data_IF_849605462802
#
_entry.id   IF_849605462802
#
_cell.length_a   1.000
_cell.length_b   1.000
_cell.length_c   1.000
_cell.angle_alpha   90.00
_cell.angle_beta   90.00
_cell.angle_gamma   90.00
#
_symmetry.space_group_name_H-M   'P 1'
#
loop_
_entity.id
_entity.type
_entity.pdbx_description
1 polymer ?
#
# COMPACT_ATOMS: atom_id res chain seq x y z
N UNK A 1 -0.06 -6.91 4.26
CA UNK A 1 0.43 -6.20 4.95
C UNK A 1 1.78 -6.23 4.97
N UNK A 2 2.58 -4.81 5.15
CA UNK A 2 3.83 -5.07 4.97
C UNK A 2 4.65 -3.72 5.00
N UNK A 3 6.08 -3.11 4.75
CA UNK A 3 6.73 -2.08 4.95
C UNK A 3 7.22 -1.70 3.27
N UNK A 4 7.37 -0.70 3.45
CA UNK A 4 7.94 -0.09 1.86
C UNK A 4 8.85 1.09 2.29
N UNK A 5 9.70 0.88 1.52
CA UNK A 5 11.41 1.94 1.43
C UNK A 5 11.02 3.43 1.47
N UNK A 6 9.40 3.84 0.69
CA UNK A 6 9.69 5.14 0.22
C UNK A 6 9.07 6.75 0.66
N UNK A 7 8.50 6.31 2.12
CA UNK A 7 8.64 6.99 2.97
C UNK A 7 9.38 8.09 3.85
N UNK A 8 10.49 6.63 4.51
CA UNK A 8 11.85 6.78 4.87
C UNK A 8 12.95 7.05 3.94
N UNK A 9 12.97 6.43 2.68
CA UNK A 9 14.52 6.70 1.94
C UNK A 9 14.05 7.15 0.58
N UNK A 10 12.68 7.35 0.36
CA UNK A 10 12.42 8.01 -0.78
C UNK A 10 13.12 6.81 -2.53
N UNK A 11 13.85 6.97 -3.18
CA UNK A 11 14.75 6.41 -4.15
C UNK A 11 15.64 5.75 -3.77
N UNK A 12 16.16 6.14 -2.53
CA UNK A 12 17.84 5.97 -2.21
C UNK A 12 17.76 4.74 -1.07
N UNK A 13 17.04 3.73 -0.82
CA UNK A 13 17.21 2.67 0.30
C UNK A 13 18.09 1.75 -0.35
N UNK A 14 19.09 1.14 0.84
CA UNK A 14 19.88 0.28 0.68
C UNK A 14 19.71 -0.97 1.19
N UNK A 15 20.76 -1.65 0.94
CA UNK A 15 20.23 -3.64 1.18
C UNK A 15 20.14 -3.40 2.75
N UNK A 16 21.62 -2.88 3.15
CA UNK A 16 21.44 -2.69 4.87
C UNK A 16 20.12 -2.44 5.57
N UNK A 17 19.68 -1.05 5.18
CA UNK A 17 18.74 -0.09 5.45
C UNK A 17 16.89 -1.65 5.31
N UNK A 18 17.10 -2.07 3.76
CA UNK A 18 16.04 -3.41 3.55
C UNK A 18 15.99 -4.32 4.81
N UNK A 19 17.48 -4.80 4.85
CA UNK A 19 17.53 -6.06 5.87
C UNK A 19 17.43 -5.69 7.25
N UNK A 20 17.60 -4.35 7.92
CA UNK A 20 17.31 -3.81 9.26
C UNK A 20 15.56 -3.32 9.83
N UNK A 21 15.45 -3.02 8.81
CA UNK A 21 13.58 -3.13 8.39
C UNK A 21 12.89 -4.50 8.38
N UNK A 22 13.30 -5.18 7.82
CA UNK A 22 12.89 -6.81 7.53
C UNK A 22 12.94 -7.13 8.88
N UNK A 23 14.31 -6.93 9.61
CA UNK A 23 14.52 -7.89 10.78
C UNK A 23 13.68 -7.18 12.25
N UNK A 24 12.96 -5.99 12.38
CA UNK A 24 12.27 -5.50 12.71
C UNK A 24 10.83 -5.53 12.52
N UNK A 25 10.53 -5.91 11.42
CA UNK A 25 8.98 -6.79 10.93
C UNK A 25 8.99 -7.98 11.69
N UNK A 26 10.21 -8.99 11.12
CA UNK A 26 9.84 -10.30 11.80
C UNK A 26 9.93 -10.14 13.15
N UNK A 27 10.18 -9.23 13.96
CA UNK A 27 10.58 -9.56 15.45
C UNK A 27 9.57 -8.99 15.65
N UNK A 28 8.62 -7.79 15.90
CA UNK A 28 7.89 -6.81 16.01
C UNK A 28 6.39 -7.19 15.50
N UNK A 29 6.12 -7.55 14.39
CA UNK A 29 4.78 -7.18 13.59
C UNK A 29 4.57 -8.40 12.52
N UNK A 30 5.41 -9.60 12.26
CA UNK A 30 4.93 -10.48 11.40
C UNK A 30 3.95 -11.47 12.50
N UNK A 31 4.15 -11.18 13.69
CA UNK A 31 3.36 -11.88 14.92
C UNK A 31 1.79 -11.33 14.50
N UNK A 32 1.63 -10.39 14.36
CA UNK A 32 0.29 -9.77 13.92
C UNK A 32 0.02 -9.70 12.57
N UNK A 33 0.54 -10.20 11.35
CA UNK A 33 0.25 -10.24 10.14
C UNK A 33 0.95 -9.45 9.36
N UNK A 34 2.12 -8.79 9.46
CA UNK A 34 2.79 -8.04 8.64
C UNK A 34 4.14 -8.76 8.43
N UNK A 35 3.96 -8.98 6.77
CA UNK A 35 4.71 -10.30 6.04
C UNK A 35 5.31 -9.38 4.67
N UNK A 36 5.29 -8.34 4.51
CA UNK A 36 6.29 -8.25 3.75
C UNK A 36 7.25 -6.95 3.27
N UNK A 37 7.97 -6.84 2.45
CA UNK A 37 9.22 -5.76 2.32
C UNK A 37 9.31 -5.84 0.83
N UNK A 38 9.15 -4.50 0.53
CA UNK A 38 9.00 -3.97 -0.50
C UNK A 38 10.06 -2.48 -1.03
N UNK A 39 11.28 -3.30 -1.88
CA UNK A 39 12.16 -1.39 -2.43
C UNK A 39 11.30 -0.92 -3.45
N UNK A 40 11.31 0.60 -2.85
CA UNK A 40 10.72 1.07 -3.76
C UNK A 40 10.91 1.32 -4.69
N UNK A 41 10.75 2.79 -5.23
CA UNK A 41 11.30 3.43 -7.10
C UNK A 41 12.97 3.39 -6.93
N UNK A 42 13.42 3.07 -8.27
CA UNK A 42 14.83 3.56 -8.41
C UNK A 42 15.96 3.07 -7.86
N UNK A 43 16.00 1.82 -7.23
CA UNK A 43 16.33 0.86 -6.93
C UNK A 43 17.66 0.77 -8.09
N UNK A 44 17.68 0.87 -9.63
CA UNK A 44 18.57 0.27 -10.79
C UNK A 44 19.14 2.24 -11.02
N UNK A 45 19.34 3.11 -9.80
CA UNK A 45 19.65 4.24 -10.36
C UNK A 45 21.06 4.07 -9.09
N UNK A 46 22.01 4.12 -9.24
CA UNK A 46 23.22 4.42 -8.48
C UNK A 46 23.41 5.63 -8.31
N UNK A 47 22.90 6.62 -8.64
CA UNK A 47 23.46 7.96 -8.49
C UNK A 47 22.13 8.59 -7.92
N UNK A 48 21.09 7.76 -7.69
CA UNK A 48 19.43 8.42 -6.44
C UNK A 48 19.72 8.68 -5.73
N UNK A 49 19.14 10.22 -5.15
CA UNK A 49 19.51 11.26 -4.15
C UNK A 49 17.94 11.53 -3.50
N UNK A 50 18.35 12.08 -2.23
CA UNK A 50 16.91 12.62 -1.72
C UNK A 50 16.11 13.75 -2.52
N UNK A 51 14.75 13.85 -2.51
CA UNK A 51 13.97 14.88 -2.80
C UNK A 51 13.91 14.97 -4.60
N UNK A 52 13.72 13.49 -4.87
CA UNK A 52 13.14 13.19 -6.19
C UNK A 52 14.20 12.38 -7.36
N UNK A 53 14.07 12.78 -8.55
CA UNK A 53 14.48 12.07 -9.76
C UNK A 53 16.13 12.45 -10.19
N UNK A 54 16.84 11.88 -10.85
CA UNK A 54 17.84 12.53 -11.69
C UNK A 54 17.80 12.24 -13.11
N UNK A 55 17.42 13.87 -13.84
CA UNK A 55 17.71 13.75 -15.17
C UNK A 55 18.48 12.76 -15.50
N UNK A 56 18.33 12.11 -17.06
CA UNK A 56 19.75 11.24 -17.62
C UNK A 56 20.35 10.51 -16.29
N UNK A 57 20.15 9.87 -15.57
CA UNK A 57 20.74 8.41 -14.64
C UNK A 57 21.24 7.67 -15.46
N UNK A 58 22.10 6.98 -14.86
CA UNK A 58 23.48 5.81 -15.68
C UNK A 58 22.67 4.63 -15.41
N UNK A 59 21.12 4.66 -15.49
CA UNK A 59 20.26 3.45 -14.86
C UNK A 59 21.30 2.21 -15.08
N UNK A 60 21.22 1.02 -13.36
CA UNK A 60 21.68 0.35 -14.29
C UNK A 60 21.18 -1.01 -14.75
N UNK A 61 21.65 -1.61 -16.42
CA UNK A 61 20.35 -2.32 -17.13
C UNK A 61 21.67 -3.80 -17.81
N UNK A 62 20.72 -4.92 -17.39
CA UNK A 62 21.42 -5.95 -18.30
C UNK A 62 21.86 -5.78 -19.93
N UNK A 63 22.08 -6.86 -20.73
CA UNK A 63 22.46 -7.04 -21.63
C UNK A 63 21.45 -6.86 -23.00
N UNK A 64 20.34 -6.95 -22.17
CA UNK A 64 18.97 -7.13 -22.95
C UNK A 64 17.95 -5.65 -22.65
N UNK A 65 19.06 -4.89 -21.59
CA UNK A 65 17.46 -3.78 -21.43
C UNK A 65 16.92 -3.06 -19.96
N UNK A 66 16.93 -4.53 -19.68
CA UNK A 66 15.93 -4.91 -18.01
C UNK A 66 17.13 -4.42 -16.91
N UNK A 67 16.32 -3.66 -16.18
CA UNK A 67 16.49 -3.01 -15.09
C UNK A 67 17.67 -3.89 -13.80
N UNK A 68 18.87 -3.59 -13.62
CA UNK A 68 19.14 -4.59 -12.44
C UNK A 68 19.48 -3.62 -11.03
N UNK A 69 19.62 -4.08 -10.08
CA UNK A 69 20.46 -3.51 -9.00
C UNK A 69 21.50 -2.90 -8.54
N UNK A 70 21.58 -1.41 -8.38
CA UNK A 70 22.87 -0.58 -8.08
C UNK A 70 23.26 -1.28 -7.17
N UNK A 71 24.79 -1.58 -7.82
CA UNK A 71 25.40 -2.68 -6.76
C UNK A 71 26.24 -1.80 -5.60
N UNK A 72 26.08 -0.30 -5.91
CA UNK A 72 26.19 0.30 -4.76
C UNK A 72 25.92 0.97 -3.59
N UNK A 73 24.80 0.03 -3.82
CA UNK A 73 23.24 0.35 -2.88
C UNK A 73 23.18 -1.34 -2.44
N UNK A 74 23.34 -2.28 -3.06
CA UNK A 74 22.54 -3.35 -3.07
C UNK A 74 23.89 -4.64 -3.59
N UNK A 75 25.30 -4.57 -2.93
CA UNK A 75 26.08 -5.28 -2.88
C UNK A 75 25.80 -6.89 -3.60
N UNK A 76 24.81 -7.29 -2.71
CA UNK A 76 24.93 -8.62 -3.01
C UNK A 76 24.24 -9.15 -4.40
N UNK A 77 23.84 -7.66 -4.90
CA UNK A 77 23.48 -8.01 -6.54
C UNK A 77 24.54 -7.91 -7.12
N UNK A 78 25.77 -7.77 -7.20
CA UNK A 78 27.17 -7.99 -7.81
C UNK A 78 27.23 -8.73 -9.10
N UNK A 79 27.84 -9.29 -9.87
CA UNK A 79 28.55 -11.11 -10.52
C UNK A 79 26.89 -10.60 -11.06
N UNK A 80 25.89 -10.06 -11.46
CA UNK A 80 24.53 -11.08 -11.91
C UNK A 80 23.29 -11.46 -11.24
N UNK A 81 24.05 -11.11 -9.71
CA UNK A 81 22.70 -11.98 -8.82
C UNK A 81 21.33 -11.32 -8.62
N UNK A 82 21.71 -9.96 -8.99
CA UNK A 82 20.25 -9.47 -9.25
C UNK A 82 19.71 -9.31 -7.60
N UNK A 83 18.26 -9.17 -7.24
CA UNK A 83 17.87 -9.12 -5.93
C UNK A 83 17.74 -10.64 -5.47
N UNK A 84 18.17 -12.00 -6.24
CA UNK A 84 18.16 -13.00 -5.93
C UNK A 84 18.62 -13.56 -4.08
N UNK A 85 19.66 -12.64 -4.04
CA UNK A 85 20.59 -12.70 -2.39
C UNK A 85 19.63 -12.08 -1.49
N UNK A 86 19.27 -10.74 -1.80
CA UNK A 86 18.55 -10.34 -0.72
C UNK A 86 17.07 -10.66 -0.59
N UNK A 87 15.85 -11.05 -1.69
CA UNK A 87 15.13 -12.03 -1.81
C UNK A 87 15.27 -13.00 -0.74
N UNK A 88 16.42 -14.05 -1.08
CA UNK A 88 16.31 -15.44 -0.04
C UNK A 88 16.78 -14.93 1.22
N UNK A 89 17.24 -13.43 1.45
CA UNK A 89 17.55 -12.94 3.24
C UNK A 89 16.32 -12.80 3.65
N UNK A 90 15.35 -12.06 3.09
CA UNK A 90 13.52 -11.93 3.50
C UNK A 90 13.23 -13.12 3.79
N UNK A 91 13.36 -14.09 2.32
CA UNK A 91 12.69 -15.07 2.40
C UNK A 91 12.68 -16.11 3.56
N UNK A 92 14.67 -16.43 4.52
CA UNK A 92 14.77 -16.96 5.45
C UNK A 92 14.26 -16.26 6.64
N UNK A 93 13.55 -15.24 6.63
CA UNK A 93 12.98 -14.69 7.63
C UNK A 93 11.65 -14.93 7.71
N UNK A 94 10.96 -15.88 7.03
CA UNK A 94 9.74 -16.28 6.78
C UNK A 94 8.83 -14.40 6.27
N UNK A 95 9.72 -13.95 5.68
CA UNK A 95 9.12 -12.57 4.99
C UNK A 95 8.82 -12.85 3.66
N UNK A 96 8.21 -12.28 3.15
CA UNK A 96 8.13 -11.98 1.52
C UNK A 96 8.95 -10.22 1.05
N UNK A 97 9.37 -10.83 -0.45
CA UNK A 97 10.14 -9.78 -0.69
C UNK A 97 9.19 -9.23 -2.14
N UNK A 98 9.29 -7.91 -1.93
CA UNK A 98 8.83 -6.66 -3.16
C UNK A 98 9.84 -5.64 -3.66
N UNK A 99 8.96 -5.39 -4.94
CA UNK A 99 9.81 -4.11 -5.79
C UNK A 99 9.08 -3.32 -6.20
N UNK A 100 9.46 -2.35 -6.98
CA UNK A 100 9.00 -1.35 -7.44
C UNK A 100 9.25 -1.46 -9.06
N UNK A 101 8.75 -1.47 -10.19
CA UNK A 101 8.98 -0.76 -11.11
C UNK A 101 8.37 0.50 -11.87
N UNK A 102 9.17 0.89 -13.04
CA UNK A 102 8.40 2.29 -13.62
C UNK A 102 7.48 1.31 -14.90
N UNK A 103 6.51 2.18 -15.63
CA UNK A 103 5.53 1.42 -16.75
C UNK A 103 6.77 1.22 -17.39
N UNK A 104 6.44 0.57 -18.60
CA UNK A 104 7.10 0.74 -20.05
C UNK A 104 8.64 0.47 -20.35
N UNK A 105 9.18 0.80 -21.08
CA UNK A 105 10.73 0.56 -20.83
C UNK A 105 11.81 1.83 -21.03
N UNK A 106 13.22 1.26 -20.21
CA UNK A 106 14.18 2.58 -20.05
C UNK A 106 14.04 2.88 -21.27
N UNK A 107 14.51 4.50 -21.24
CA UNK A 107 14.71 5.76 -22.34
C UNK A 107 16.18 5.11 -22.57
N UNK A 108 17.08 4.81 -21.77
CA UNK A 108 19.02 4.00 -22.03
C UNK A 108 18.62 2.93 -22.51
N UNK A 109 17.97 1.85 -22.09
CA UNK A 109 17.31 0.53 -23.57
C UNK A 109 17.58 1.34 -25.09
N UNK A 110 16.28 2.06 -25.41
CA UNK A 110 16.32 2.76 -26.05
C UNK A 110 17.14 3.73 -27.19
N UNK A 111 17.94 3.96 -26.54
CA UNK A 111 18.88 4.94 -26.98
C UNK A 111 20.20 4.15 -27.47
N UNK A 112 20.81 3.10 -27.00
CA UNK A 112 21.14 2.16 -27.08
C UNK A 112 20.80 1.03 -27.81
N UNK A 113 19.91 0.78 -28.35
CA UNK A 113 18.85 -0.07 -28.61
C UNK A 113 18.98 -1.27 -28.51
N UNK A 114 18.82 -1.45 -27.46
CA UNK A 114 19.18 -2.99 -26.59
C UNK A 114 18.19 -4.56 -27.16
N UNK A 115 18.79 -5.37 -27.11
CA UNK A 115 17.76 -6.49 -27.61
C UNK A 115 16.85 -7.01 -26.64
N UNK A 116 15.69 -6.90 -27.32
CA UNK A 116 15.10 -7.39 -26.36
C UNK A 116 14.61 -9.36 -26.01
N UNK A 117 15.58 -9.84 -25.04
CA UNK A 117 15.59 -11.17 -24.60
C UNK A 117 14.75 -12.19 -25.28
N UNK A 118 15.16 -13.29 -26.00
CA UNK A 118 14.46 -14.08 -26.71
C UNK A 118 13.30 -13.96 -28.25
N UNK A 119 14.29 -12.70 -28.53
CA UNK A 119 13.37 -11.89 -30.14
C UNK A 119 14.44 -11.66 -30.82
N UNK A 120 14.08 -11.26 -31.85
CA UNK A 120 14.83 -10.63 -32.91
C UNK A 120 14.84 -8.84 -33.05
N UNK A 121 14.16 -8.86 -31.68
CA UNK A 121 13.71 -7.04 -32.02
C UNK A 121 14.51 -6.59 -30.88
N UNK A 122 14.82 -5.19 -30.93
CA UNK A 122 15.94 -4.25 -30.27
C UNK A 122 14.36 -3.12 -29.31
N UNK A 123 14.54 -2.67 -28.34
CA UNK A 123 13.70 -1.83 -27.58
C UNK A 123 13.06 -0.43 -28.12
N UNK A 124 14.22 -0.15 -29.27
CA UNK A 124 13.66 0.97 -30.37
C UNK A 124 12.41 0.28 -30.97
N UNK A 125 12.14 -0.79 -31.09
CA UNK A 125 11.49 -1.62 -31.98
C UNK A 125 9.93 -1.51 -31.46
N UNK A 126 10.62 -1.88 -29.68
CA UNK A 126 9.21 -1.60 -28.67
C UNK A 126 8.42 -0.60 -28.87
N UNK A 127 9.35 0.38 -28.50
CA UNK A 127 9.14 1.72 -27.77
C UNK A 127 8.14 2.12 -28.03
N UNK A 128 7.58 2.88 -27.66
CA UNK A 128 6.48 4.59 -27.85
C UNK A 128 6.96 5.65 -27.13
N UNK A 129 7.57 6.54 -27.66
CA UNK A 129 8.33 7.36 -26.99
C UNK A 129 7.63 8.66 -26.59
N UNK A 130 6.65 8.82 -27.40
CA UNK A 130 5.52 10.31 -27.17
C UNK A 130 4.15 9.49 -25.11
N UNK A 131 4.83 8.28 -25.09
CA UNK A 131 4.09 7.98 -24.68
C UNK A 131 4.96 7.88 -22.99
N UNK A 132 5.32 9.33 -22.36
CA UNK A 132 5.93 8.85 -21.55
C UNK A 132 5.54 9.43 -20.10
N UNK A 133 6.26 9.52 -19.03
CA UNK A 133 6.17 9.48 -17.04
C UNK A 133 5.66 11.01 -17.20
N UNK A 134 5.00 11.85 -16.88
CA UNK A 134 5.14 13.41 -16.59
C UNK A 134 5.94 13.63 -15.32
N UNK A 135 6.56 12.57 -14.57
CA UNK A 135 6.79 13.10 -13.26
C UNK A 135 8.08 12.00 -12.80
N UNK A 136 8.47 11.11 -14.06
CA UNK A 136 10.14 10.26 -14.04
C UNK A 136 10.32 10.05 -15.48
N UNK A 137 11.89 10.94 -15.30
CA UNK A 137 12.15 10.60 -16.99
C UNK A 137 12.63 8.99 -17.60
N UNK A 138 12.82 8.14 -16.61
CA UNK A 138 13.19 6.76 -16.64
C UNK A 138 13.06 6.17 -17.68
N UNK A 139 12.05 5.94 -17.94
CA UNK A 139 10.67 5.08 -19.53
C UNK A 139 10.28 5.54 -19.92
N UNK A 140 9.70 5.22 -21.11
CA UNK A 140 8.84 5.78 -22.09
C UNK A 140 8.08 4.17 -22.43
N UNK A 141 7.03 4.55 -22.61
CA UNK A 141 5.86 3.84 -22.99
C UNK A 141 6.55 2.15 -23.99
N UNK A 142 5.30 1.54 -24.06
CA UNK A 142 5.80 0.25 -24.71
C UNK A 142 4.93 0.83 -26.04
N UNK A 143 4.68 -0.05 -27.39
CA UNK A 143 3.97 0.10 -28.27
C UNK A 143 3.42 -1.36 -28.36
N UNK A 144 2.22 -1.38 -27.96
CA UNK A 144 1.50 -2.67 -27.40
C UNK A 144 1.01 -3.04 -29.34
N UNK A 145 1.02 -2.61 -29.80
CA UNK A 145 0.82 -3.53 -31.63
C UNK A 145 2.12 -3.59 -32.23
N UNK A 146 2.85 -3.50 -31.95
CA UNK A 146 4.49 -4.29 -32.09
C UNK A 146 4.12 -5.69 -31.49
N UNK A 147 4.52 -6.86 -32.07
CA UNK A 147 4.66 -8.24 -31.38
C UNK A 147 5.64 -8.52 -30.37
N UNK A 148 6.84 -7.69 -30.46
CA UNK A 148 7.55 -7.72 -29.32
C UNK A 148 7.00 -7.02 -27.61
N UNK A 149 5.93 -6.31 -28.10
CA UNK A 149 5.80 -5.71 -26.53
C UNK A 149 5.72 -6.48 -25.46
N UNK A 150 4.35 -7.53 -25.75
CA UNK A 150 4.57 -8.81 -24.48
C UNK A 150 6.00 -9.45 -24.34
N UNK A 151 6.66 -9.64 -25.65
CA UNK A 151 7.77 -10.22 -25.25
C UNK A 151 9.18 -9.63 -24.27
N UNK A 152 8.76 -8.49 -24.26
CA UNK A 152 9.77 -7.38 -22.95
C UNK A 152 9.22 -7.71 -21.83
N UNK A 153 7.87 -7.36 -21.20
CA UNK A 153 7.15 -7.66 -20.65
C UNK A 153 7.26 -8.70 -19.77
N UNK A 154 7.35 -10.20 -20.86
CA UNK A 154 7.57 -11.52 -20.17
C UNK A 154 9.02 -11.25 -19.79
N UNK A 155 10.04 -10.90 -20.31
CA UNK A 155 11.35 -10.82 -19.77
C UNK A 155 11.74 -10.39 -18.87
N UNK A 156 11.25 -9.05 -18.54
CA UNK A 156 11.50 -8.32 -17.25
C UNK A 156 10.60 -8.88 -16.07
N UNK A 157 9.45 -9.13 -16.13
CA UNK A 157 8.89 -9.92 -14.62
C UNK A 157 9.24 -11.10 -15.01
N UNK A 158 9.90 -12.24 -16.00
CA UNK A 158 10.44 -12.98 -15.57
C UNK A 158 11.98 -13.06 -15.00
N UNK A 159 12.53 -11.81 -15.02
CA UNK A 159 13.44 -11.78 -14.19
C UNK A 159 13.25 -11.02 -12.68
N UNK A 160 12.27 -11.19 -12.58
CA UNK A 160 11.90 -10.57 -11.42
C UNK A 160 11.59 -11.58 -10.19
N UNK A 161 10.10 -12.93 -11.26
CA UNK A 161 10.28 -14.34 -11.06
C UNK A 161 11.55 -15.37 -10.64
N UNK A 162 12.80 -15.17 -11.09
CA UNK A 162 14.04 -15.86 -11.10
C UNK A 162 14.39 -15.12 -10.12
N UNK A 163 14.28 -13.81 -9.51
CA UNK A 163 15.05 -13.49 -8.16
C UNK A 163 14.27 -13.63 -6.66
N UNK A 164 12.90 -14.23 -6.81
CA UNK A 164 12.15 -14.52 -6.27
C UNK A 164 10.84 -13.65 -5.55
N UNK A 165 11.18 -12.53 -6.16
CA UNK A 165 9.82 -11.55 -6.10
C UNK A 165 8.52 -12.15 -5.31
N UNK A 166 7.62 -11.19 -4.78
CA UNK A 166 6.75 -11.94 -4.48
C UNK A 166 5.15 -10.96 -4.55
N UNK A 167 6.03 -9.71 -4.60
CA UNK A 167 5.20 -8.75 -5.02
C UNK A 167 5.59 -7.29 -5.43
N UNK A 168 4.84 -6.84 -6.28
CA UNK A 168 5.44 -6.05 -7.25
C UNK A 168 4.39 -4.64 -7.14
N UNK A 169 4.91 -3.60 -7.57
CA UNK A 169 4.05 -2.30 -7.39
C UNK A 169 4.67 -1.77 -8.74
N UNK A 170 3.75 -1.28 -9.56
CA UNK A 170 4.07 -0.99 -10.71
C UNK A 170 3.45 0.76 -10.40
N UNK A 171 4.15 1.62 -10.61
CA UNK A 171 3.80 2.92 -11.34
C UNK A 171 3.47 3.58 -12.31
N UNK A 172 3.18 4.89 -12.80
CA UNK A 172 2.76 5.45 -14.02
C UNK A 172 1.42 4.49 -14.64
N UNK A 173 0.74 3.81 -13.95
CA UNK A 173 -0.21 2.52 -14.40
C UNK A 173 -1.89 3.46 -14.40
N UNK A 174 -2.19 4.06 -13.71
CA UNK A 174 -3.65 4.84 -13.20
C UNK A 174 -3.72 6.36 -13.39
N UNK A 175 -3.23 6.93 -14.12
CA UNK A 175 -3.25 8.03 -13.86
C UNK A 175 -2.06 8.90 -14.66
N UNK A 176 -2.02 8.68 -16.11
CA UNK A 176 -3.46 8.72 -16.93
C UNK A 176 -3.74 6.56 -16.91
N UNK A 177 -4.79 6.35 -17.32
CA UNK A 177 -4.89 5.27 -17.11
C UNK A 177 -4.61 3.92 -18.32
N UNK A 178 -3.52 3.17 -18.09
CA UNK A 178 -2.78 2.53 -18.83
C UNK A 178 -3.15 0.93 -19.01
N UNK A 179 -4.39 0.95 -19.58
CA UNK A 179 -5.11 -0.88 -19.56
C UNK A 179 -4.40 -2.11 -20.17
N UNK A 180 -3.81 -1.21 -21.84
CA UNK A 180 -3.30 -2.48 -22.21
C UNK A 180 -1.35 -2.47 -21.62
N UNK A 181 -1.13 -1.98 -21.19
CA UNK A 181 -0.22 -2.40 -19.98
C UNK A 181 -0.19 -2.85 -18.40
N UNK A 182 -1.62 -2.87 -17.99
CA UNK A 182 -2.33 -3.46 -17.08
C UNK A 182 -1.94 -5.18 -17.15
N UNK A 183 -2.34 -5.46 -18.71
CA UNK A 183 -2.48 -6.60 -18.57
C UNK A 183 -1.60 -7.24 -19.17
N UNK A 184 -0.77 -6.11 -19.76
CA UNK A 184 0.38 -7.23 -20.50
C UNK A 184 1.24 -7.08 -19.12
N UNK A 185 1.54 -6.72 -17.79
CA UNK A 185 1.62 -7.01 -16.84
C UNK A 185 1.77 -8.23 -15.73
N UNK A 186 0.10 -7.91 -16.66
CA UNK A 186 -0.75 -9.20 -15.46
C UNK A 186 -0.45 -10.63 -16.26
N UNK A 187 -0.65 -10.70 -17.35
CA UNK A 187 -0.47 -11.88 -18.39
C UNK A 187 1.30 -12.17 -18.17
N UNK A 188 2.09 -11.28 -18.07
CA UNK A 188 3.73 -11.81 -17.82
C UNK A 188 3.77 -12.52 -16.70
N UNK A 189 3.00 -11.96 -15.53
CA UNK A 189 2.87 -12.13 -14.27
C UNK A 189 2.55 -14.24 -14.85
N UNK A 190 1.67 -14.51 -14.65
CA UNK A 190 1.23 -15.44 -15.28
C UNK A 190 1.88 -16.59 -15.51
N UNK A 191 2.27 -16.11 -16.85
CA UNK A 191 3.56 -16.57 -17.70
C UNK A 191 5.15 -17.46 -17.17
N UNK A 192 5.22 -16.10 -15.98
CA UNK A 192 6.48 -16.27 -15.25
C UNK A 192 6.30 -17.34 -14.47
N UNK A 193 5.19 -17.86 -14.16
CA UNK A 193 4.98 -19.05 -13.16
C UNK A 193 5.28 -18.82 -11.74
N UNK A 194 5.47 -17.71 -11.91
CA UNK A 194 5.66 -17.33 -9.94
C UNK A 194 4.51 -16.60 -9.84
N UNK A 195 3.60 -17.05 -8.30
CA UNK A 195 2.65 -16.02 -7.73
C UNK A 195 3.45 -14.77 -7.48
N UNK A 196 3.05 -13.82 -7.77
CA UNK A 196 3.52 -12.17 -7.84
C UNK A 196 2.20 -11.48 -7.72
N UNK A 197 2.25 -10.64 -6.47
CA UNK A 197 0.86 -9.80 -6.03
C UNK A 197 1.13 -8.63 -6.74
N UNK A 198 -0.01 -8.06 -7.83
CA UNK A 198 0.09 -6.88 -8.16
C UNK A 198 -0.02 -5.85 -7.63
N UNK A 199 0.27 -4.69 -7.66
CA UNK A 199 0.00 -3.19 -6.92
C UNK A 199 0.30 -2.03 -7.98
N UNK A 200 -0.98 -1.55 -8.33
CA UNK A 200 -0.96 -0.77 -9.53
C UNK A 200 -1.19 0.92 -8.89
N UNK A 201 0.08 2.05 -9.54
CA UNK A 201 -0.04 3.20 -8.82
C UNK A 201 0.55 4.37 -10.11
N UNK A 202 0.68 5.57 -9.35
CA UNK A 202 -0.56 6.51 -8.59
C UNK A 202 -1.48 6.19 -9.27
N UNK A 203 -2.71 6.75 -7.86
CA UNK A 203 -3.68 6.98 -7.95
C UNK A 203 -3.88 8.61 -8.36
N UNK A 204 -5.19 9.07 -8.78
CA UNK A 204 -5.66 10.28 -8.46
C UNK A 204 -7.20 10.45 -8.58
N UNK A 205 -7.87 10.70 -9.56
CA UNK A 205 -9.42 10.61 -9.44
C UNK A 205 -9.73 9.13 -10.03
N UNK A 206 -9.33 8.19 -9.48
CA UNK A 206 -9.71 6.64 -10.36
C UNK A 206 -11.16 6.27 -10.41
N UNK A 207 -11.49 5.86 -11.21
CA UNK A 207 -13.29 5.92 -11.28
C UNK A 207 -13.16 4.50 -11.39
N UNK A 208 -14.47 4.05 -10.21
CA UNK A 208 -15.24 2.82 -10.59
C UNK A 208 -15.32 1.93 -11.89
N UNK A 209 -15.56 3.35 -12.81
CA UNK A 209 -15.60 2.39 -14.06
C UNK A 209 -14.74 1.20 -14.97
N UNK A 210 -13.79 1.62 -13.99
CA UNK A 210 -12.24 0.41 -14.14
C UNK A 210 -12.71 -0.44 -13.47
N UNK A 211 -13.34 -0.87 -12.65
CA UNK A 211 -13.47 -2.08 -11.33
C UNK A 211 -13.11 -3.44 -11.85
N UNK A 212 -14.00 -3.71 -13.41
CA UNK A 212 -13.98 -5.33 -13.42
C UNK A 212 -12.50 -5.10 -14.10
N UNK A 213 -12.00 -4.57 -15.18
CA UNK A 213 -10.90 -4.55 -15.54
C UNK A 213 -9.49 -4.82 -14.30
N UNK A 214 -10.03 -3.80 -13.24
CA UNK A 214 -8.71 -3.60 -11.95
C UNK A 214 -8.60 -5.08 -11.42
N UNK A 215 -9.84 -5.93 -11.07
CA UNK A 215 -10.22 -6.86 -10.60
C UNK A 215 -9.44 -8.21 -11.28
N UNK A 216 -9.57 -8.56 -12.57
CA UNK A 216 -9.11 -9.28 -13.55
C UNK A 216 -7.49 -9.31 -13.53
N UNK A 217 -6.82 -8.31 -13.37
CA UNK A 217 -5.70 -8.25 -13.49
C UNK A 217 -4.50 -7.83 -12.76
N UNK A 218 -5.63 -7.24 -11.43
CA UNK A 218 -4.47 -6.29 -10.33
C UNK A 218 -5.29 -6.83 -9.09
N UNK A 219 -4.30 -7.10 -7.81
CA UNK A 219 -4.77 -7.55 -6.74
C UNK A 219 -4.63 -5.82 -5.74
N UNK A 220 -4.22 -5.41 -5.99
CA UNK A 220 -4.71 -4.01 -5.53
C UNK A 220 -4.20 -2.62 -6.37
N UNK A 221 -4.71 -1.17 -6.04
CA UNK A 221 -4.49 -0.24 -6.76
C UNK A 221 -5.10 0.88 -6.13
N UNK A 222 -4.16 2.04 -6.28
CA UNK A 222 -3.94 3.27 -5.26
C UNK A 222 -5.47 4.10 -6.18
N UNK A 223 -5.59 4.86 -4.85
CA UNK A 223 -7.22 5.41 -4.95
C UNK A 223 -6.71 6.93 -4.68
N UNK A 224 -5.94 7.41 -4.51
CA UNK A 224 -5.56 8.71 -4.69
C UNK A 224 -4.21 8.86 -4.86
N UNK A 225 -3.69 10.05 -4.94
CA UNK A 225 -2.46 10.98 -5.33
C UNK A 225 -1.82 10.49 -3.84
N UNK A 226 -0.25 10.76 -3.69
CA UNK A 226 0.63 10.13 -2.76
C UNK A 226 0.35 10.88 -1.36
N UNK A 227 -0.18 9.90 -0.46
CA UNK A 227 -0.70 10.43 1.09
C UNK A 227 0.62 10.28 2.37
N UNK A 228 0.58 11.43 2.24
CA UNK A 228 1.48 12.07 4.02
C UNK A 228 0.41 11.60 4.97
N UNK A 229 1.86 12.77 5.66
CA UNK A 229 1.57 12.89 7.42
C UNK A 229 1.09 14.33 7.79
N UNK A 230 -0.19 14.28 7.32
CA UNK A 230 -1.18 15.42 6.97
C UNK A 230 -2.46 15.44 7.46
N UNK A 231 -2.96 15.80 8.02
CA UNK A 231 -4.62 15.97 8.81
C UNK A 231 -5.45 15.60 7.15
N UNK A 232 -5.35 16.76 6.53
CA UNK A 232 -5.92 16.88 5.37
C UNK A 232 -5.79 15.62 4.64
N UNK A 233 -4.84 15.29 4.08
CA UNK A 233 -4.75 13.51 3.67
C UNK A 233 -5.30 12.69 3.84
N UNK A 234 -5.25 12.30 5.31
CA UNK A 234 -6.43 11.38 6.14
C UNK A 234 -7.37 11.61 5.82
N UNK A 235 -7.90 13.06 6.26
CA UNK A 235 -9.46 13.16 6.37
C UNK A 235 -9.90 12.62 4.74
N UNK A 236 -9.09 13.53 3.74
CA UNK A 236 -9.68 13.36 2.55
C UNK A 236 -9.98 11.86 1.96
N UNK A 237 -9.22 10.78 2.67
CA UNK A 237 -9.58 9.43 2.47
C UNK A 237 -10.41 8.92 3.17
N UNK A 238 -11.54 9.71 3.82
CA UNK A 238 -12.92 9.09 4.64
C UNK A 238 -13.88 8.68 3.85
N UNK A 239 -13.94 10.05 2.83
CA UNK A 239 -14.75 9.75 1.37
C UNK A 239 -14.18 9.14 0.50
N UNK A 240 -12.55 8.73 0.21
CA UNK A 240 -12.69 7.84 -1.03
C UNK A 240 -12.37 6.35 -0.62
N UNK A 241 -12.12 5.93 0.95
CA UNK A 241 -12.90 4.84 1.55
C UNK A 241 -14.05 4.24 1.28
N UNK A 242 -14.91 5.46 1.98
CA UNK A 242 -16.12 5.09 1.75
C UNK A 242 -16.93 4.85 0.20
N UNK A 243 -16.17 5.41 -0.77
CA UNK A 243 -16.93 5.15 -2.40
C UNK A 243 -16.28 3.52 -2.76
N UNK A 244 -15.31 3.32 -1.95
CA UNK A 244 -14.68 1.67 -2.76
C UNK A 244 -14.72 0.71 -1.51
N UNK A 245 -15.38 0.72 -0.05
CA UNK A 245 -15.00 -0.24 0.42
C UNK A 245 -16.68 -1.09 0.39
N UNK A 246 -17.41 -1.19 -0.35
CA UNK A 246 -18.46 -1.79 -0.94
C UNK A 246 -18.20 -2.75 -2.11
N UNK A 247 -17.19 -2.25 -3.03
CA UNK A 247 -15.96 -3.00 -3.89
C UNK A 247 -15.03 -4.03 -3.28
N UNK A 248 -14.59 -3.90 -2.20
CA UNK A 248 -13.94 -4.84 -1.51
C UNK A 248 -14.17 -6.26 -1.50
N UNK A 249 -12.99 -7.59 -1.69
CA UNK A 249 -13.09 -8.56 -2.06
C UNK A 249 -11.76 -8.77 -1.83
N UNK A 250 -11.26 -10.73 -1.61
CA UNK A 250 -10.47 -11.68 -1.06
C UNK A 250 -9.85 -11.22 -3.04
N UNK A 251 -8.61 -10.62 -3.05
CA UNK A 251 -7.69 -10.68 -4.15
C UNK A 251 -7.85 -9.22 -4.99
N UNK A 252 -8.92 -8.36 -4.87
CA UNK A 252 -9.08 -7.08 -5.11
C UNK A 252 -9.24 -5.72 -4.32
N UNK A 253 -8.17 -5.18 -4.16
CA UNK A 253 -8.63 -4.10 -3.07
C UNK A 253 -7.79 -2.58 -3.67
N UNK A 254 -8.97 -1.96 -3.27
CA UNK A 254 -8.58 -0.08 -3.86
C UNK A 254 -7.60 -0.05 -1.78
N UNK A 255 -6.50 0.88 -2.64
CA UNK A 255 -5.17 0.94 -1.99
C UNK A 255 -5.22 2.51 -1.56
N UNK A 256 -5.74 2.74 -0.47
CA UNK A 256 -5.61 3.99 0.30
C UNK A 256 -4.08 4.72 0.56
N UNK A 257 -3.21 3.93 0.09
CA UNK A 257 -1.68 3.92 -0.01
C UNK A 257 -0.88 4.00 1.40
N UNK A 258 0.35 3.66 1.22
CA UNK A 258 1.44 3.88 2.46
C UNK A 258 0.74 4.19 3.79
N UNK A 259 1.40 4.25 4.91
CA UNK A 259 0.98 4.70 5.92
C UNK A 259 2.24 5.22 6.85
N UNK A 260 2.25 6.60 6.90
CA UNK A 260 3.76 7.72 7.05
C UNK A 260 3.91 7.55 8.49
N UNK A 261 3.73 6.56 9.05
CA UNK A 261 4.01 5.95 11.12
C UNK A 261 5.35 5.90 10.80
N UNK A 262 5.78 6.54 12.15
CA UNK A 262 7.32 6.25 12.83
C UNK A 262 8.06 7.34 12.35
N UNK A 263 9.30 6.58 12.03
CA UNK A 263 9.89 7.51 11.23
C UNK A 263 10.66 7.80 9.83
N UNK A 264 9.99 8.89 9.42
CA UNK A 264 9.62 8.96 7.65
C UNK A 264 10.84 10.32 7.94
N UNK A 265 10.72 10.61 6.25
CA UNK A 265 11.93 11.40 5.48
C UNK A 265 13.79 11.55 5.54
N UNK A 266 13.66 10.58 6.61
CA UNK A 266 15.35 10.23 6.75
C UNK A 266 15.86 10.20 4.99
N UNK A 267 15.42 10.03 3.85
CA UNK A 267 16.12 10.87 2.65
C UNK A 267 15.01 10.72 1.45
N UNK A 268 13.55 11.08 1.87
CA UNK A 268 12.70 10.56 1.39
C UNK A 268 12.37 11.73 0.29
N UNK A 269 11.23 11.58 -0.66
CA UNK A 269 10.99 12.94 -2.01
C UNK A 269 10.58 13.93 -1.26
N UNK A 270 9.47 13.82 0.05
CA UNK A 270 9.33 15.44 1.09
C UNK A 270 9.65 15.25 2.30
N UNK A 271 9.97 16.74 2.51
CA UNK A 271 10.51 17.46 3.96
C UNK A 271 11.56 16.22 4.19
N UNK A 272 11.88 16.78 5.67
CA UNK A 272 13.24 16.40 6.35
C UNK A 272 12.62 15.16 7.17
N UNK A 273 14.04 15.11 8.07
CA UNK A 273 13.96 13.42 9.02
C UNK A 273 13.06 13.55 9.71
N UNK A 274 12.01 13.02 10.37
CA UNK A 274 11.27 13.18 11.26
C UNK A 274 10.33 11.96 11.77
N UNK A 275 9.63 12.07 12.52
CA UNK A 275 8.69 11.51 13.46
C UNK A 275 7.64 11.74 12.70
N UNK A 276 6.49 11.09 12.09
CA UNK A 276 4.69 11.22 12.19
C UNK A 276 4.57 12.40 12.52
N UNK A 277 3.80 13.50 11.56
CA UNK A 277 3.14 14.65 12.37
C UNK A 277 1.90 14.36 12.60
N UNK A 278 1.43 12.84 12.35
CA UNK A 278 0.50 12.97 12.76
C UNK A 278 0.11 12.49 14.51
N UNK A 279 -1.03 13.25 15.38
CA UNK A 279 -0.97 12.94 16.06
C UNK A 279 -1.40 11.67 16.44
N UNK A 280 -1.03 11.02 18.42
CA UNK A 280 -1.54 10.00 18.21
C UNK A 280 -3.16 9.21 17.91
N UNK A 281 -3.81 9.85 18.21
CA UNK A 281 -5.66 9.92 17.63
C UNK A 281 -5.53 9.82 16.24
N UNK A 282 -4.84 10.95 15.70
CA UNK A 282 -5.01 10.86 14.34
C UNK A 282 -4.25 9.16 13.53
N UNK A 283 -3.43 9.07 13.68
CA UNK A 283 -2.57 7.77 13.33
C UNK A 283 -3.73 6.13 14.07
N UNK A 284 -4.32 6.44 15.61
CA UNK A 284 -5.77 6.12 15.32
C UNK A 284 -6.32 5.78 14.52
N UNK A 285 -6.96 6.78 13.85
CA UNK A 285 -8.21 7.27 13.17
C UNK A 285 -7.97 6.72 11.40
N UNK A 286 -6.31 7.09 10.96
CA UNK A 286 -5.12 6.57 9.62
C UNK A 286 -5.74 5.29 9.98
N UNK A 287 -5.25 4.53 10.74
CA UNK A 287 -5.18 2.49 10.98
C UNK A 287 -6.63 2.25 11.31
N UNK A 288 -7.61 2.90 11.85
CA UNK A 288 -8.88 2.06 12.19
C UNK A 288 -9.23 2.21 10.62
N UNK A 289 -9.60 3.22 9.88
CA UNK A 289 -9.72 3.75 8.76
C UNK A 289 -9.27 2.68 7.60
N UNK A 290 -8.41 2.48 7.55
CA UNK A 290 -7.49 1.19 6.26
C UNK A 290 -8.00 0.26 6.63
N UNK A 291 -8.10 0.11 7.93
CA UNK A 291 -9.17 -1.90 8.14
C UNK A 291 -10.27 -1.85 8.16
N UNK A 292 -10.92 -0.79 8.72
CA UNK A 292 -12.66 -0.86 8.19
C UNK A 292 -12.63 -0.38 6.87
N UNK A 293 -11.95 0.07 5.99
CA UNK A 293 -11.90 0.55 4.45
C UNK A 293 -11.18 -1.01 4.00
N UNK A 294 -11.00 -1.66 4.56
CA UNK A 294 -9.88 -3.04 4.06
C UNK A 294 -8.84 -2.82 2.81
N UNK A 295 -8.04 -1.47 2.76
CA UNK A 295 -7.05 -1.07 2.54
C UNK A 295 -5.52 -1.81 3.14
N UNK A 296 -4.93 -1.95 1.57
CA UNK A 296 -3.67 -2.69 2.42
C UNK A 296 -3.06 -2.07 3.09
N UNK A 297 -2.12 -2.41 4.10
CA UNK A 297 -1.41 -1.97 4.78
C UNK A 297 -0.02 -2.12 4.84
N UNK A 298 0.21 -0.90 4.46
CA UNK A 298 1.94 -0.78 4.13
C UNK A 298 2.82 0.32 4.58
N UNK A 299 3.19 0.16 6.04
CA UNK A 299 4.14 0.99 6.84
C UNK A 299 5.13 1.50 6.27
N UNK A 300 5.58 3.31 6.12
CA UNK A 300 6.48 3.41 5.58
C UNK A 300 7.41 4.27 5.97
N UNK A 301 7.75 3.82 7.38
CA UNK A 301 8.88 4.82 8.37
C UNK A 301 10.20 3.82 8.58
N UNK A 302 11.49 4.16 8.77
CA UNK A 302 12.13 3.33 8.97
C UNK A 302 11.85 2.92 10.72
N UNK A 303 11.78 1.29 10.09
CA UNK A 303 11.01 0.55 11.50
C UNK A 303 12.49 0.42 12.59
N UNK A 304 13.64 0.79 12.63
CA UNK A 304 14.45 0.32 13.37
C UNK A 304 14.64 1.65 14.60
N UNK A 305 13.99 2.61 14.06
CA UNK A 305 14.56 4.10 14.41
C UNK A 305 13.03 4.68 14.71
N UNK A 306 12.01 4.27 14.39
CA UNK A 306 10.47 4.45 15.02
C UNK A 306 9.97 3.69 16.60
N UNK A 307 9.80 4.59 17.20
CA UNK A 307 9.40 4.61 18.72
C UNK A 307 8.21 3.49 19.03
N UNK A 308 8.78 2.65 20.00
CA UNK A 308 8.07 1.19 20.74
C UNK A 308 6.15 1.80 20.68
N UNK A 309 6.16 2.98 21.01
CA UNK A 309 4.89 3.29 21.17
C UNK A 309 3.94 3.19 19.60
N UNK A 310 4.33 3.53 18.61
CA UNK A 310 4.08 3.46 17.01
C UNK A 310 4.10 1.80 16.64
N UNK A 311 5.38 1.53 16.97
CA UNK A 311 5.06 -0.33 16.84
C UNK A 311 4.49 -0.87 17.26
N UNK A 312 4.12 -0.50 18.43
CA UNK A 312 2.86 -0.84 19.72
C UNK A 312 1.31 -1.01 18.78
N UNK A 313 1.28 -0.02 18.34
CA UNK A 313 0.01 0.50 17.63
C UNK A 313 -0.08 -0.80 16.34
N UNK A 314 1.12 -0.50 15.58
CA UNK A 314 0.84 -1.73 14.15
C UNK A 314 1.13 -3.19 14.92
N UNK A 315 1.46 -3.73 16.25
CA UNK A 315 1.65 -4.43 16.17
C UNK A 315 -0.09 -5.45 16.78
N UNK A 316 -0.96 -4.16 16.83
CA UNK A 316 -2.36 -4.54 17.26
C UNK A 316 -2.86 -5.38 17.06
N UNK A 317 -3.03 -6.78 17.07
CA UNK A 317 -3.68 -7.94 16.53
C UNK A 317 -5.18 -7.55 15.97
N UNK A 318 -6.49 -6.61 16.35
CA UNK A 318 -6.97 -6.23 15.97
C UNK A 318 -6.99 -5.60 14.31
N UNK A 319 -5.93 -5.25 14.22
CA UNK A 319 -5.63 -4.85 12.88
C UNK A 319 -6.00 -5.97 11.67
N UNK A 320 -4.78 -6.98 11.76
CA UNK A 320 -4.94 -8.11 11.02
C UNK A 320 -6.21 -9.21 11.32
N UNK A 321 -6.95 -9.34 12.43
CA UNK A 321 -8.05 -9.79 12.86
C UNK A 321 -9.53 -9.24 11.59
N UNK A 322 -9.55 -7.37 11.93
CA UNK A 322 -10.77 -6.98 11.15
C UNK A 322 -10.25 -7.37 9.42
N UNK A 323 -9.12 -7.15 9.37
CA UNK A 323 -8.97 -7.45 7.79
C UNK A 323 -9.40 -8.36 7.28
N UNK A 324 -8.79 -9.65 8.29
CA UNK A 324 -9.21 -10.57 7.79
C UNK A 324 -10.42 -11.43 7.67
N UNK A 325 -11.25 -11.19 8.90
CA UNK A 325 -12.64 -11.59 9.26
C UNK A 325 -14.07 -11.00 8.43
N UNK A 326 -13.40 -9.44 8.28
CA UNK A 326 -14.49 -8.45 8.15
C UNK A 326 -15.22 -8.91 6.74
N UNK A 327 -16.50 -8.13 6.46
CA UNK A 327 -17.32 -8.21 5.23
C UNK A 327 -18.29 -7.27 5.55
N UNK A 328 -18.88 -6.82 4.36
CA UNK A 328 -20.25 -5.94 4.36
C UNK A 328 -19.39 -4.65 4.75
N UNK A 329 -18.05 -4.23 4.91
CA UNK A 329 -17.55 -2.56 5.34
C UNK A 329 -18.04 -1.65 4.52
N UNK A 330 -18.51 -0.44 5.57
CA UNK A 330 -19.20 0.53 4.98
C UNK A 330 -19.48 1.60 5.81
N UNK A 331 -18.91 2.77 5.68
CA UNK A 331 -19.97 3.87 5.84
C UNK A 331 -21.42 3.73 5.85
N UNK A 332 -21.73 3.84 7.23
CA UNK A 332 -23.38 4.51 7.64
C UNK A 332 -23.81 5.52 7.82
N UNK A 333 -23.09 6.65 8.47
CA UNK A 333 -23.34 7.63 8.90
C UNK A 333 -21.95 8.61 8.29
N UNK A 334 -22.96 9.47 8.51
CA UNK A 334 -21.94 11.28 7.85
C UNK A 334 -22.59 12.62 8.15
N UNK A 335 -22.45 13.13 9.23
CA UNK A 335 -23.03 14.01 9.62
C UNK A 335 -22.74 15.31 10.12
N UNK A 336 -22.47 15.77 9.10
CA UNK A 336 -21.47 17.73 9.73
C UNK A 336 -22.12 17.98 11.16
N UNK A 337 -21.56 18.29 12.54
CA UNK A 337 -21.72 18.67 13.76
C UNK A 337 -21.19 19.70 14.09
N UNK A 338 -21.53 20.89 14.14
CA UNK A 338 -20.62 22.29 14.13
C UNK A 338 -19.74 22.77 13.30
N UNK A 339 -18.12 22.49 13.67
CA UNK A 339 -17.15 22.37 13.23
C UNK A 339 -16.00 21.23 12.75
N UNK A 340 -16.58 20.00 12.83
CA UNK A 340 -16.54 19.09 12.58
C UNK A 340 -17.52 18.08 11.88
N UNK A 341 -17.31 16.67 11.52
CA UNK A 341 -18.18 15.79 11.78
C UNK A 341 -18.45 14.52 12.07
N UNK A 342 -19.40 13.87 12.32
CA UNK A 342 -19.37 12.98 12.80
C UNK A 342 -19.34 11.45 11.61
N UNK A 343 -18.43 10.74 11.81
CA UNK A 343 -18.78 9.93 10.63
C UNK A 343 -18.42 8.22 11.07
N UNK A 344 -19.03 7.29 11.18
CA UNK A 344 -19.65 6.04 11.24
C UNK A 344 -19.65 5.01 10.61
N UNK A 345 -18.69 4.27 10.60
CA UNK A 345 -18.35 2.64 10.02
C UNK A 345 -19.00 1.53 10.54
N UNK A 346 -19.38 0.75 9.77
CA UNK A 346 -19.68 -0.91 10.47
C UNK A 346 -18.66 -1.77 9.11
N UNK A 347 -18.68 -2.96 10.17
CA UNK A 347 -18.46 -4.31 9.23
C UNK A 347 -19.16 -5.03 10.10
N UNK A 348 -19.32 -6.49 9.24
CA UNK A 348 -20.01 -7.79 9.84
C UNK A 348 -18.60 -8.78 10.46
N UNK A 349 -18.44 -9.43 10.97
CA UNK A 349 -17.98 -10.93 11.08
C UNK A 349 -18.18 -11.30 10.15
N UNK A 350 -17.06 -12.59 9.43
CA UNK A 350 -17.70 -13.72 8.31
C UNK A 350 -18.35 -14.71 9.66
N UNK A 351 -17.76 -14.73 10.47
CA UNK A 351 -17.84 -15.97 11.12
C UNK A 351 -19.15 -16.03 12.32
N UNK A 352 -19.61 -15.52 13.07
CA UNK A 352 -20.33 -15.06 13.77
C UNK A 352 -20.99 -13.51 13.71
N UNK A 353 -22.02 -13.16 14.77
CA UNK A 353 -22.74 -12.33 14.83
C UNK A 353 -22.28 -10.70 15.10
N UNK A 354 -21.04 -11.35 15.73
CA UNK A 354 -20.23 -9.58 16.19
C UNK A 354 -20.06 -9.08 15.06
N UNK A 355 -20.34 -7.29 15.07
CA UNK A 355 -19.88 -6.27 14.63
C UNK A 355 -19.19 -4.96 14.74
N UNK A 356 -18.34 -4.85 13.93
CA UNK A 356 -17.11 -3.83 14.16
C UNK A 356 -17.64 -2.66 13.95
N UNK A 357 -17.32 -1.32 14.57
CA UNK A 357 -17.92 -0.53 14.51
C UNK A 357 -16.79 0.47 14.66
N UNK A 358 -16.59 1.58 14.08
CA UNK A 358 -15.71 2.12 14.39
C UNK A 358 -16.42 4.06 14.46
N UNK A 359 -16.47 4.92 15.19
CA UNK A 359 -16.72 6.47 15.43
C UNK A 359 -15.81 7.35 15.17
N UNK A 360 -15.96 8.07 14.05
CA UNK A 360 -14.59 9.02 14.01
C UNK A 360 -15.27 10.53 14.37
N UNK A 361 -14.77 11.52 15.11
CA UNK A 361 -14.83 12.33 14.97
C UNK A 361 -13.56 13.31 14.34
N UNK A 362 -14.18 14.45 13.05
CA UNK A 362 -13.36 15.06 12.38
C UNK A 362 -13.21 16.36 12.93
N UNK A 363 -13.31 17.37 14.01
CA UNK A 363 -13.47 18.69 14.52
C UNK A 363 -12.29 18.92 15.27
N UNK A 364 -11.78 19.78 16.08
CA UNK A 364 -10.88 20.35 16.30
C UNK A 364 -10.78 20.24 17.94
N UNK A 365 -11.48 19.75 18.44
CA UNK A 365 -11.86 19.73 20.31
C UNK A 365 -12.56 18.50 20.41
N UNK A 366 -12.12 17.44 21.40
CA UNK A 366 -12.48 16.38 22.01
C UNK A 366 -14.32 16.70 22.13
N UNK A 367 -15.20 15.34 21.39
CA UNK A 367 -16.55 15.50 21.60
C UNK A 367 -17.53 14.06 22.05
N UNK A 368 -18.24 14.11 22.62
CA UNK A 368 -19.14 13.55 23.27
C UNK A 368 -19.77 13.15 22.23
N UNK A 369 -20.36 11.94 21.50
CA UNK A 369 -20.57 11.31 20.26
C UNK A 369 -21.43 10.17 20.86
N UNK A 370 -23.11 10.28 20.26
CA UNK A 370 -23.97 8.75 20.78
C UNK A 370 -24.35 8.58 19.41
N UNK A 371 -23.85 7.15 19.33
CA UNK A 371 -24.71 6.54 18.50
C UNK A 371 -25.34 5.44 18.51
N UNK A 372 -26.61 5.47 17.87
CA UNK A 372 -27.74 4.58 18.79
C UNK A 372 -27.98 3.21 17.79
N UNK A 373 -27.40 1.83 18.50
CA UNK A 373 -27.30 0.67 18.38
C UNK A 373 -28.17 -0.07 17.01
N UNK A 374 -29.36 0.52 17.32
CA UNK A 374 -30.38 0.55 15.88
C UNK A 374 -29.55 1.07 14.61
N UNK A 375 -28.89 1.95 14.55
CA UNK A 375 -28.37 2.30 13.00
C UNK A 375 -26.75 1.53 12.13
N UNK A 376 -26.17 0.65 13.85
CA UNK A 376 -25.28 -0.48 13.24
C UNK A 376 -25.61 -1.69 13.26
N UNK A 377 -26.65 -2.12 13.73
CA UNK A 377 -26.59 -3.87 14.03
C UNK A 377 -28.15 -4.00 13.52
N UNK A 378 -28.81 -2.97 13.33
CA UNK A 378 -30.60 -2.82 12.62
C UNK A 378 -31.08 -2.46 13.86
N UNK A 379 -33.07 -2.40 13.77
CA UNK A 379 -33.47 -2.04 14.66
C UNK A 379 -34.55 -3.06 15.83
N UNK A 380 -33.98 -4.88 14.71
CA UNK A 380 -34.71 -5.56 15.33
C UNK A 380 -33.46 -6.27 16.23
N UNK A 381 -32.24 -6.32 15.88
CA UNK A 381 -30.84 -6.77 16.63
C UNK A 381 -30.58 -6.02 18.11
N UNK A 382 -30.76 -4.88 17.84
CA UNK A 382 -31.09 -4.25 19.10
C UNK A 382 -31.93 -4.10 19.85
N UNK A 383 -32.55 -5.03 19.88
CA UNK A 383 -33.63 -5.40 21.00
C UNK A 383 -32.93 -6.30 22.13
N UNK A 384 -32.09 -6.89 21.21
CA UNK A 384 -30.93 -7.96 22.06
C UNK A 384 -30.03 -7.18 23.17
N UNK A 385 -29.46 -7.64 24.07
CA UNK A 385 -28.36 -7.29 25.05
C UNK A 385 -27.10 -6.84 23.94
N UNK A 386 -26.48 -6.16 23.80
CA UNK A 386 -24.87 -6.48 23.29
C UNK A 386 -23.75 -5.74 23.99
N UNK A 387 -22.54 -5.98 23.92
CA UNK A 387 -21.70 -5.83 25.21
C UNK A 387 -20.40 -5.45 23.84
N UNK A 388 -19.62 -4.53 23.90
CA UNK A 388 -18.66 -3.64 23.19
C UNK A 388 -17.32 -3.64 23.94
N UNK A 389 -16.64 -4.06 23.11
CA UNK A 389 -15.09 -4.57 23.70
C UNK A 389 -13.91 -3.40 22.65
N UNK A 390 -13.62 -2.57 23.24
CA UNK A 390 -12.51 -1.81 22.48
C UNK A 390 -11.47 -2.35 21.58
N UNK A 391 -11.37 -1.60 20.20
CA UNK A 391 -9.96 -2.96 19.76
C UNK A 391 -8.59 -2.32 20.28
N UNK A 392 -8.62 -0.80 20.24
CA UNK A 392 -7.69 -0.25 21.31
C UNK A 392 -7.29 0.11 22.53
N UNK A 393 -7.74 -0.53 23.36
CA UNK A 393 -7.52 -0.66 24.39
C UNK A 393 -8.21 -1.86 25.16
N UNK A 394 -7.44 -2.79 26.20
CA UNK A 394 -7.73 -4.02 26.53
C UNK A 394 -8.68 -4.28 27.60
N UNK A 395 -9.79 -3.37 27.94
CA UNK A 395 -10.48 -3.53 28.34
C UNK A 395 -11.53 -4.39 28.48
N UNK A 396 -12.52 -4.57 29.65
CA UNK A 396 -13.53 -5.93 29.63
C UNK A 396 -14.36 -4.96 28.76
N UNK A 397 -15.28 -5.87 28.30
CA UNK A 397 -16.48 -5.68 27.19
C UNK A 397 -17.39 -5.25 28.06
N UNK A 398 -18.15 -4.10 27.83
CA UNK A 398 -18.95 -2.74 28.09
C UNK A 398 -20.17 -3.29 28.22
N UNK A 399 -21.29 -3.76 28.73
CA UNK A 399 -22.68 -3.53 28.62
C UNK A 399 -23.17 -2.48 27.70
N UNK A 400 -23.94 -2.65 26.72
CA UNK A 400 -24.42 -1.33 25.71
C UNK A 400 -26.15 -1.57 26.14
N UNK A 401 -26.49 -0.16 26.62
CA UNK A 401 -27.72 0.22 26.78
C UNK A 401 -28.77 1.13 25.41
N UNK A 402 -28.58 0.10 24.36
CA UNK A 402 -29.37 0.92 23.00
C UNK A 402 -28.32 1.60 22.24
N UNK A 403 -27.45 2.06 22.96
CA UNK A 403 -26.87 3.05 22.31
C UNK A 403 -25.20 3.07 22.40
N UNK A 404 -24.09 3.49 21.51
CA UNK A 404 -23.02 4.04 21.99
C UNK A 404 -22.32 5.09 22.38
N UNK A 405 -22.19 5.43 23.53
CA UNK A 405 -21.97 6.77 24.20
C UNK A 405 -20.71 6.82 24.41
N UNK A 406 -19.97 7.36 23.46
CA UNK A 406 -18.39 7.75 23.43
C UNK A 406 -17.92 9.06 23.16
N UNK A 407 -16.82 9.27 24.09
CA UNK A 407 -15.93 10.62 24.01
C UNK A 407 -14.82 10.38 23.41
N UNK A 408 -14.77 11.21 22.08
CA UNK A 408 -14.02 11.14 21.19
C UNK A 408 -12.82 12.25 21.03
N UNK A 409 -11.78 11.91 21.07
CA UNK A 409 -10.53 12.97 21.23
C UNK A 409 -10.60 13.73 19.62
N UNK A 410 -10.03 15.15 19.47
CA UNK A 410 -9.97 15.64 18.36
C UNK A 410 -9.45 15.12 17.04
N UNK A 411 -10.00 15.14 16.25
CA UNK A 411 -9.66 13.99 14.75
C UNK A 411 -9.22 12.41 15.60
N UNK A 412 -10.21 12.34 16.07
CA UNK A 412 -9.57 10.57 16.90
C UNK A 412 -10.84 9.84 16.22
N UNK A 413 -10.54 8.45 16.86
CA UNK A 413 -11.37 6.87 16.22
C UNK A 413 -11.89 7.07 18.03
N UNK A 414 -12.96 6.15 18.00
CA UNK A 414 -13.52 5.00 19.11
C UNK A 414 -13.88 3.89 17.99
N UNK A 415 -13.22 2.40 18.50
CA UNK A 415 -13.24 1.08 17.22
C UNK A 415 -13.49 0.03 18.66
N UNK A 416 -14.52 -0.25 17.81
CA UNK A 416 -15.38 -1.29 18.61
C UNK A 416 -15.32 -3.16 18.05
N UNK A 417 -15.51 -3.91 19.08
CA UNK A 417 -16.07 -5.24 18.68
C UNK A 417 -17.32 -5.84 19.03
N UNK A 418 -18.49 -5.67 19.00
CA UNK A 418 -19.98 -5.75 19.21
C UNK A 418 -20.39 -6.86 19.25
N UNK A 419 -20.96 -7.46 20.41
CA UNK A 419 -21.19 -9.15 20.32
C UNK A 419 -22.17 -9.21 21.26
N UNK A 420 -23.16 -9.78 20.57
CA UNK A 420 -24.43 -10.16 21.45
C UNK A 420 -24.59 -10.53 22.84
N UNK A 421 -24.53 -10.22 23.89
CA UNK A 421 -24.88 -10.21 25.11
C UNK A 421 -25.38 -12.17 26.22
#
# INVERSE_FOLDING_TARGET
>A
MGWNSWDCFGTTVTEDEVLANATVLRDRLLPAGWDTVVVDIAWYDPTARAHGYNDGAPLVLDDHGRQLPAPNRFPSAAGGAGFAPLADAVHGMGLKFGVHLMRGIPRLAVERDLPILGTTWSARDVAAPDDACAWNPDNVGVDHDHPGAQAWYDALIGQLADWGVDFLKVDDMLAPYHDRDVEAVARAITRSGREIVLSLSPGTHLSTTHLGHLREHAQMWRISDDLWDRWEDVHAQLARLARWAPYQRPGGWADADMLPLGRIGVRAERGEPRDSRLTPDEQRTLLTLWVMGRSPLMVGGHLPETHDATLDLLANPALATVLARSTENREIVREPVDDGELVVWTAASGDDDTRWVAVFWTGPTERRLTVPLASVVGAVAARRPWRATDLWSSGEAVRLDGALDVLVASHGVRWFALDPA
#
